data_IF_866722550246
#
_entry.id   IF_866722550246
#
_cell.length_a   1.000
_cell.length_b   1.000
_cell.length_c   1.000
_cell.angle_alpha   90.00
_cell.angle_beta   90.00
_cell.angle_gamma   90.00
#
_symmetry.space_group_name_H-M   'P 1'
#
loop_
_entity.id
_entity.type
_entity.pdbx_description
1 polymer ?
#
# COMPACT_ATOMS: atom_id res chain seq x y z
N UNK A 1 -5.65 23.50 -4.19
CA UNK A 1 -5.23 22.10 -4.48
C UNK A 1 -5.82 21.79 -2.85
N UNK A 2 -6.47 20.93 -2.72
CA UNK A 2 -6.97 20.47 -0.94
C UNK A 2 -5.12 20.15 -0.29
N UNK A 3 -4.93 20.79 0.30
CA UNK A 3 -3.94 20.09 1.26
C UNK A 3 -3.93 18.81 2.01
N UNK A 4 -3.25 18.09 0.91
CA UNK A 4 -3.21 16.28 1.60
C UNK A 4 -2.82 16.58 3.34
N UNK A 5 -3.96 16.71 4.29
CA UNK A 5 -3.97 16.61 5.49
C UNK A 5 -2.86 15.26 5.95
N UNK A 6 -1.92 14.50 5.15
CA UNK A 6 -1.22 13.71 5.93
C UNK A 6 -0.42 14.10 7.00
N UNK A 7 -0.73 12.84 8.09
CA UNK A 7 0.58 13.17 8.72
C UNK A 7 1.99 12.74 8.56
N UNK A 8 1.99 12.43 7.37
CA UNK A 8 3.14 12.44 6.51
C UNK A 8 4.22 13.72 6.42
N UNK A 9 5.45 14.38 7.45
CA UNK A 9 6.40 15.03 7.13
C UNK A 9 6.14 15.36 5.66
N UNK A 10 5.79 16.49 5.30
CA UNK A 10 6.11 16.79 3.69
C UNK A 10 7.31 17.20 3.23
N UNK A 11 8.62 17.19 3.73
CA UNK A 11 9.92 17.03 3.68
C UNK A 11 10.37 15.60 3.81
N UNK A 12 9.78 14.62 3.90
CA UNK A 12 9.97 13.27 4.56
C UNK A 12 11.34 12.55 3.11
N UNK A 13 12.12 11.95 3.60
CA UNK A 13 13.38 11.59 2.34
C UNK A 13 14.40 12.93 2.11
N UNK A 14 13.99 13.92 2.62
CA UNK A 14 14.94 14.88 1.85
C UNK A 14 16.01 15.21 3.59
N UNK A 15 17.14 15.58 3.55
CA UNK A 15 18.48 15.51 4.15
C UNK A 15 18.24 16.70 5.05
N UNK A 16 18.42 16.03 6.37
CA UNK A 16 18.25 16.61 8.14
C UNK A 16 19.03 18.21 7.53
N UNK A 17 19.97 18.50 6.74
CA UNK A 17 20.87 19.78 6.81
C UNK A 17 19.93 20.96 5.74
N UNK A 18 19.48 22.19 6.49
CA UNK A 18 19.14 22.77 6.37
C UNK A 18 18.79 23.62 4.79
N UNK A 19 20.41 23.68 4.27
CA UNK A 19 20.44 24.18 3.22
C UNK A 19 20.59 22.92 1.95
N UNK A 20 20.52 21.74 1.84
CA UNK A 20 20.41 20.53 1.26
C UNK A 20 19.25 20.49 1.30
N UNK A 21 17.86 20.71 2.17
CA UNK A 21 16.59 20.26 2.28
C UNK A 21 15.64 21.40 1.81
N UNK A 22 16.40 22.92 2.00
CA UNK A 22 15.74 23.67 1.00
C UNK A 22 15.94 23.97 -0.60
N UNK A 23 17.14 23.43 -0.96
CA UNK A 23 17.35 22.98 -2.21
C UNK A 23 16.63 21.96 -2.80
N UNK A 24 16.05 20.50 -2.21
CA UNK A 24 15.26 19.60 -1.85
C UNK A 24 13.94 20.01 -2.46
N UNK A 25 13.55 20.64 -1.88
CA UNK A 25 12.27 20.97 -1.84
C UNK A 25 12.11 22.04 -2.84
N UNK A 26 13.11 22.52 -3.39
CA UNK A 26 12.69 23.72 -4.46
C UNK A 26 12.57 23.11 -5.77
N UNK A 27 13.94 21.83 -5.79
CA UNK A 27 13.36 20.89 -6.86
C UNK A 27 12.41 19.97 -6.70
N UNK A 28 11.74 19.44 -5.94
CA UNK A 28 10.67 18.56 -5.87
C UNK A 28 9.63 19.63 -6.67
N UNK A 29 9.51 20.93 -5.48
CA UNK A 29 8.04 21.21 -6.08
C UNK A 29 8.34 21.97 -7.67
N UNK A 30 9.07 21.32 -8.19
CA UNK A 30 9.36 21.62 -9.78
C UNK A 30 8.53 20.21 -10.77
N UNK A 31 8.44 19.20 -9.73
CA UNK A 31 8.10 18.27 -10.64
C UNK A 31 6.87 17.32 -9.70
N UNK A 32 6.64 17.61 -8.24
CA UNK A 32 5.97 16.73 -7.59
C UNK A 32 4.33 16.92 -7.91
N UNK A 33 3.97 17.49 -9.16
CA UNK A 33 2.86 17.13 -9.22
C UNK A 33 2.74 16.89 -11.20
N UNK A 34 4.12 16.50 -11.69
CA UNK A 34 4.19 15.82 -13.11
C UNK A 34 3.28 14.40 -13.12
N UNK A 35 3.13 13.83 -13.94
CA UNK A 35 2.41 12.34 -14.43
C UNK A 35 3.66 11.58 -14.41
N UNK A 36 2.91 10.44 -13.80
CA UNK A 36 3.35 9.25 -13.51
C UNK A 36 3.81 8.93 -14.80
N UNK A 37 5.06 8.41 -15.19
CA UNK A 37 5.42 7.50 -16.56
C UNK A 37 5.91 6.30 -15.71
N UNK A 38 5.73 5.08 -16.08
CA UNK A 38 5.74 4.03 -15.38
C UNK A 38 5.91 2.92 -16.77
N UNK A 39 7.05 3.38 -17.34
CA UNK A 39 6.90 2.34 -19.03
C UNK A 39 7.59 0.83 -18.57
N UNK A 40 7.64 0.45 -17.32
CA UNK A 40 7.33 -1.05 -16.68
C UNK A 40 7.18 -0.92 -15.64
N UNK A 41 6.26 -2.15 -15.73
CA UNK A 41 5.29 -2.98 -14.94
C UNK A 41 4.69 -4.57 -15.25
N UNK A 42 4.27 -4.99 -13.75
CA UNK A 42 3.41 -6.13 -13.86
C UNK A 42 2.11 -5.92 -13.65
N UNK A 43 1.32 -4.94 -13.59
CA UNK A 43 -0.03 -4.89 -13.00
C UNK A 43 -1.07 -6.18 -14.52
N UNK A 44 -2.22 -6.87 -13.29
CA UNK A 44 -2.74 -7.60 -14.60
C UNK A 44 -3.41 -6.66 -15.50
N UNK A 45 -3.02 -6.92 -16.66
CA UNK A 45 -4.58 -6.04 -17.55
C UNK A 45 -5.96 -5.81 -17.22
N UNK A 46 -6.15 -7.21 -16.87
CA UNK A 46 -7.75 -6.97 -16.35
C UNK A 46 -8.38 -6.54 -15.73
N UNK A 47 -7.31 -5.53 -14.81
CA UNK A 47 -8.10 -4.92 -13.75
C UNK A 47 -8.41 -3.49 -14.81
N UNK A 48 -7.56 -3.12 -15.79
CA UNK A 48 -8.70 -1.92 -16.73
C UNK A 48 -8.86 -2.40 -17.04
N UNK A 49 -9.03 -3.27 -18.19
CA UNK A 49 -10.60 -4.02 -19.02
C UNK A 49 -11.79 -4.43 -19.10
N UNK A 50 -11.70 -5.05 -17.54
CA UNK A 50 -13.05 -5.16 -16.91
C UNK A 50 -13.77 -4.07 -16.04
N UNK A 51 -14.44 -3.37 -16.44
CA UNK A 51 -14.89 -2.19 -16.20
C UNK A 51 -16.10 -2.08 -14.85
N UNK A 52 -16.12 -3.85 -14.15
CA UNK A 52 -16.78 -4.07 -13.25
C UNK A 52 -15.58 -4.87 -12.08
N UNK A 53 -14.12 -4.81 -12.93
CA UNK A 53 -13.25 -5.55 -11.39
C UNK A 53 -13.46 -4.46 -10.09
N UNK A 54 -12.46 -5.32 -9.17
CA UNK A 54 -12.76 -4.67 -8.26
C UNK A 54 -11.39 -5.48 -7.47
N UNK A 55 -10.49 -4.50 -6.11
CA UNK A 55 -9.70 -4.96 -5.62
C UNK A 55 -9.61 -6.11 -4.53
N UNK A 56 -10.99 -6.64 -4.59
CA UNK A 56 -11.06 -7.27 -3.19
C UNK A 56 -10.92 -6.98 -2.02
N UNK A 57 -10.53 -7.53 -1.35
CA UNK A 57 -10.34 -7.08 0.13
C UNK A 57 -9.05 -6.87 0.61
N UNK A 58 -8.15 -5.85 1.54
CA UNK A 58 -7.94 -5.15 2.20
C UNK A 58 -6.34 -6.45 2.04
N UNK A 59 -6.66 -7.62 2.28
CA UNK A 59 -5.85 -8.78 2.12
C UNK A 59 -5.08 -9.15 0.50
N UNK A 60 -6.09 -9.15 -0.24
CA UNK A 60 -6.51 -9.32 -1.45
C UNK A 60 -5.31 -8.47 -2.35
N UNK A 61 -5.34 -7.37 -1.91
CA UNK A 61 -4.38 -5.80 -2.32
C UNK A 61 -3.42 -5.77 -1.85
N UNK A 62 -3.22 -6.07 -0.72
CA UNK A 62 -1.73 -5.51 -0.43
C UNK A 62 -0.84 -6.68 0.63
N UNK A 63 -1.51 -7.83 0.86
CA UNK A 63 -0.76 -8.51 1.55
C UNK A 63 -0.33 -9.81 0.73
N UNK A 64 -1.55 -10.78 0.23
CA UNK A 64 -1.31 -12.02 -0.61
C UNK A 64 -0.31 -11.51 -1.94
N UNK A 65 -0.55 -10.91 -2.73
CA UNK A 65 0.37 -10.53 -3.97
C UNK A 65 1.77 -9.84 -3.54
N UNK A 66 1.76 -9.58 -2.42
CA UNK A 66 3.46 -8.55 -2.24
C UNK A 66 4.41 -9.42 -1.37
N UNK A 67 5.08 -9.73 -2.99
CA UNK A 67 6.25 -10.90 -2.27
C UNK A 67 7.36 -10.24 -1.32
N UNK A 68 7.25 -8.69 -1.03
CA UNK A 68 8.37 -7.82 -0.14
C UNK A 68 7.51 -8.24 1.19
N UNK A 69 6.51 -8.18 1.44
CA UNK A 69 5.71 -8.08 2.19
C UNK A 69 5.75 -9.67 2.95
N UNK A 70 5.24 -10.97 2.62
CA UNK A 70 5.04 -12.35 2.78
C UNK A 70 6.57 -12.62 3.10
N UNK A 71 7.51 -12.46 2.23
CA UNK A 71 9.10 -12.23 2.29
C UNK A 71 9.94 -12.43 3.87
N UNK A 72 9.06 -10.81 4.17
CA UNK A 72 9.73 -10.64 5.57
C UNK A 72 9.08 -11.69 6.80
N UNK A 73 7.85 -11.65 6.78
CA UNK A 73 7.00 -12.59 7.68
C UNK A 73 7.54 -13.79 6.94
N UNK A 74 7.26 -14.25 6.46
CA UNK A 74 8.46 -15.94 6.27
C UNK A 74 9.61 -16.28 6.78
N UNK A 75 10.62 -15.16 6.83
CA UNK A 75 11.58 -14.85 7.13
C UNK A 75 11.82 -14.59 8.67
N UNK A 76 10.67 -14.55 9.09
CA UNK A 76 10.27 -14.48 11.01
C UNK A 76 9.33 -15.58 11.01
N UNK A 77 9.39 -16.72 10.34
CA UNK A 77 8.70 -18.12 10.61
C UNK A 77 7.23 -18.58 10.36
N UNK A 78 6.10 -17.23 9.70
CA UNK A 78 5.42 -17.14 9.21
C UNK A 78 5.37 -18.17 7.98
N UNK A 79 4.40 -19.37 8.04
CA UNK A 79 3.70 -19.73 7.18
C UNK A 79 3.53 -18.69 5.37
N UNK A 80 3.73 -19.26 4.75
CA UNK A 80 3.02 -18.76 2.98
C UNK A 80 1.53 -19.15 3.11
N UNK A 81 1.37 -20.31 3.16
CA UNK A 81 0.16 -20.68 3.06
C UNK A 81 -1.06 -19.96 4.42
N UNK A 82 0.14 -19.12 5.35
CA UNK A 82 -1.16 -18.97 6.47
C UNK A 82 -1.12 -17.42 6.18
N UNK A 83 -0.96 -16.69 5.17
CA UNK A 83 -0.76 -15.50 4.99
C UNK A 83 -1.81 -15.69 3.23
N UNK A 84 -2.53 -16.58 2.92
CA UNK A 84 -3.53 -17.30 1.87
C UNK A 84 -2.52 -17.26 0.24
N UNK A 85 -1.30 -17.13 0.99
CA UNK A 85 -0.23 -16.94 -1.12
C UNK A 85 -0.51 -18.75 -0.97
N UNK A 86 -0.79 -18.94 -2.99
CA UNK A 86 -1.43 -20.28 -3.33
C UNK A 86 -0.24 -20.79 -3.31
N UNK A 87 -0.33 -21.79 -2.59
CA UNK A 87 0.87 -23.46 -2.75
C UNK A 87 0.85 -24.19 -4.22
N UNK A 88 2.07 -23.77 -4.92
CA UNK A 88 2.30 -25.00 -6.11
C UNK A 88 1.73 -26.19 -6.45
N UNK A 89 1.85 -26.94 -4.92
CA UNK A 89 0.93 -28.49 -5.05
C UNK A 89 -0.87 -28.32 -4.87
N UNK A 90 -1.16 -27.18 -4.70
CA UNK A 90 -2.63 -27.35 -5.08
C UNK A 90 -3.07 -27.67 -3.50
N UNK A 91 -2.40 -27.35 -1.96
CA UNK A 91 -2.67 -27.79 -0.73
C UNK A 91 -3.59 -26.48 0.10
N UNK A 92 -4.27 -26.43 0.83
CA UNK A 92 -4.77 -25.39 1.19
C UNK A 92 -4.05 -24.56 1.66
N UNK A 93 -4.78 -23.23 1.70
CA UNK A 93 -4.25 -22.16 2.38
C UNK A 93 -5.05 -20.98 3.02
N UNK A 94 -5.04 -20.00 3.88
CA UNK A 94 -5.87 -19.70 4.87
C UNK A 94 -6.76 -18.74 3.82
N UNK A 95 -7.78 -18.84 4.00
CA UNK A 95 -8.70 -18.07 3.20
C UNK A 95 -9.60 -17.03 4.20
N UNK A 96 -9.34 -17.14 5.63
CA UNK A 96 -9.55 -16.01 6.38
C UNK A 96 -9.04 -14.64 6.32
N UNK A 97 -9.51 -13.66 5.13
CA UNK A 97 -8.83 -12.46 4.83
C UNK A 97 -8.39 -11.77 6.19
N UNK A 98 -9.13 -11.57 7.35
CA UNK A 98 -9.04 -10.83 8.66
C UNK A 98 -7.98 -11.58 9.36
N UNK A 99 -8.12 -13.01 9.25
CA UNK A 99 -6.95 -13.38 10.20
C UNK A 99 -5.75 -12.90 9.43
N UNK A 100 -5.45 -13.30 7.92
CA UNK A 100 -4.69 -13.03 6.94
C UNK A 100 -4.21 -11.29 7.42
N UNK A 101 -4.80 -10.51 7.36
CA UNK A 101 -4.44 -9.21 7.65
C UNK A 101 -3.88 -8.74 9.04
N UNK A 102 -4.78 -9.96 10.23
CA UNK A 102 -4.46 -9.46 11.94
C UNK A 102 -2.75 -10.50 11.84
N UNK A 103 -2.78 -11.57 10.88
CA UNK A 103 -1.32 -12.01 10.92
C UNK A 103 -0.15 -10.85 10.57
N UNK A 104 -0.53 -9.91 9.50
CA UNK A 104 0.63 -8.82 9.45
C UNK A 104 0.36 -7.57 10.20
N UNK A 105 -0.73 -7.52 10.42
CA UNK A 105 -0.54 -6.46 11.38
C UNK A 105 0.38 -6.38 13.12
N UNK A 106 0.09 -7.84 13.32
CA UNK A 106 0.76 -8.34 14.14
C UNK A 106 2.34 -8.18 14.57
N UNK A 107 2.46 -8.21 12.97
CA UNK A 107 4.46 -8.28 12.82
C UNK A 107 4.55 -7.09 12.04
N UNK A 108 3.41 -5.93 11.56
CA UNK A 108 3.46 -4.50 11.37
C UNK A 108 5.18 -3.60 11.48
N UNK A 109 5.67 -3.77 12.63
CA UNK A 109 6.81 -3.81 13.17
C UNK A 109 8.10 -3.84 12.50
N UNK A 110 8.29 -4.91 12.18
CA UNK A 110 9.05 -5.75 11.06
C UNK A 110 9.84 -4.76 9.95
N UNK A 111 8.96 -4.02 9.44
CA UNK A 111 9.19 -3.07 8.76
C UNK A 111 9.98 -2.44 8.62
N UNK A 112 9.87 -1.51 9.73
CA UNK A 112 10.54 -0.20 10.07
C UNK A 112 11.94 -0.09 10.01
N UNK A 113 11.94 0.78 8.94
CA UNK A 113 13.30 1.44 8.40
C UNK A 113 13.31 0.78 7.05
N UNK A 114 12.65 -0.01 7.12
CA UNK A 114 12.30 -0.85 5.26
C UNK A 114 11.76 0.25 4.28
N UNK A 115 11.82 0.11 2.78
CA UNK A 115 11.23 0.86 1.80
C UNK A 115 9.85 0.40 1.87
N UNK A 116 9.35 -0.90 2.16
CA UNK A 116 7.91 -1.56 1.55
C UNK A 116 7.24 -1.13 3.31
N UNK A 117 8.08 -0.38 4.44
CA UNK A 117 7.39 0.21 5.71
C UNK A 117 7.09 1.63 5.56
N UNK A 118 8.10 2.35 4.28
CA UNK A 118 7.81 3.49 4.04
C UNK A 118 6.09 3.40 2.88
N UNK A 119 6.56 2.86 2.21
CA UNK A 119 5.20 2.31 0.71
C UNK A 119 4.07 2.38 1.90
N UNK A 120 3.80 0.95 2.82
CA UNK A 120 2.58 1.17 2.95
C UNK A 120 1.94 1.87 4.36
N UNK A 121 3.03 2.78 4.40
CA UNK A 121 2.41 4.30 5.34
C UNK A 121 2.20 5.54 4.27
N UNK A 122 2.87 5.42 3.31
CA UNK A 122 2.74 6.24 2.11
C UNK A 122 1.44 6.17 1.86
N UNK A 123 0.84 4.63 1.42
CA UNK A 123 -0.57 4.15 0.97
C UNK A 123 -1.40 4.51 1.73
N UNK A 124 -1.17 4.18 3.22
CA UNK A 124 -2.54 4.43 4.39
C UNK A 124 -2.58 5.86 4.72
N UNK A 125 -2.03 6.42 4.39
CA UNK A 125 -1.66 8.03 4.56
C UNK A 125 -2.54 8.44 3.62
N UNK A 126 -1.67 8.64 2.64
CA UNK A 126 -2.20 9.91 1.25
C UNK A 126 -3.09 8.74 0.55
N UNK A 127 -3.20 7.12 -0.14
CA UNK A 127 -4.11 6.87 -0.39
C UNK A 127 -5.60 7.08 0.18
N UNK A 128 -5.38 6.00 1.37
CA UNK A 128 -6.76 5.59 2.68
C UNK A 128 -7.01 6.58 3.37
N UNK A 129 -6.37 7.89 3.93
CA UNK A 129 -6.24 8.73 4.78
C UNK A 129 -6.36 8.24 6.25
N UNK A 130 -6.02 7.23 6.33
CA UNK A 130 -5.41 6.56 7.58
C UNK A 130 -3.95 6.53 7.99
N UNK A 131 -4.12 7.89 9.03
CA UNK A 131 -3.15 8.78 9.77
C UNK A 131 -2.12 7.67 10.96
N UNK A 132 -2.94 6.92 11.59
CA UNK A 132 -2.35 6.43 12.52
C UNK A 132 -1.97 4.98 12.01
N UNK A 133 -0.67 4.85 12.56
CA UNK A 133 0.01 3.52 12.68
C UNK A 133 -0.68 2.50 12.96
N UNK A 134 -0.59 1.39 12.00
CA UNK A 134 -0.90 0.21 12.07
C UNK A 134 -0.01 -0.66 13.07
N UNK A 135 -0.96 -1.25 14.55
CA UNK A 135 -0.49 -1.96 15.13
C UNK A 135 -0.93 -3.27 15.17
N UNK A 136 -1.02 -4.18 16.35
CA UNK A 136 -2.17 -4.82 16.40
C UNK A 136 -3.33 -4.65 17.03
N UNK A 137 -3.53 -4.03 17.35
CA UNK A 137 -4.40 -3.19 18.50
C UNK A 137 -5.39 -2.31 17.10
N UNK A 138 -4.97 -1.90 16.45
CA UNK A 138 -5.77 -1.40 15.49
C UNK A 138 -6.12 -2.22 13.98
N UNK A 139 -5.83 -3.35 13.72
CA UNK A 139 -5.62 -4.32 12.98
C UNK A 139 -7.12 -4.16 11.99
N UNK A 140 -7.82 -4.41 12.81
CA UNK A 140 -9.76 -4.79 12.44
C UNK A 140 -10.20 -3.46 12.00
N UNK A 141 -9.43 -1.99 12.63
CA UNK A 141 -10.65 -0.84 12.43
C UNK A 141 -9.51 -0.68 10.97
N UNK A 142 -8.49 -0.41 11.18
CA UNK A 142 -7.63 -0.34 9.56
C UNK A 142 -8.13 -1.12 8.69
N UNK A 143 -8.11 -2.14 8.85
CA UNK A 143 -9.23 -3.57 7.80
C UNK A 143 -10.40 -2.70 7.26
N UNK A 144 -11.21 -2.19 8.17
CA UNK A 144 -12.50 -1.91 8.34
C UNK A 144 -12.48 -0.66 7.31
N UNK A 145 -11.73 0.09 7.46
CA UNK A 145 -11.36 1.41 6.85
C UNK A 145 -11.26 1.22 4.87
N UNK A 146 -10.34 0.54 5.08
CA UNK A 146 -9.89 0.11 3.72
C UNK A 146 -10.65 -0.56 2.65
N UNK A 147 -11.12 -1.73 3.22
CA UNK A 147 -12.53 -2.10 2.91
C UNK A 147 -13.81 -1.23 2.65
N UNK A 148 -14.29 -0.48 3.25
CA UNK A 148 -14.87 0.47 3.02
C UNK A 148 -14.83 1.17 1.65
N UNK A 149 -13.38 1.64 1.97
CA UNK A 149 -12.93 2.82 0.80
C UNK A 149 -12.75 1.57 -0.52
N UNK A 150 -12.79 0.61 -0.65
CA UNK A 150 -12.27 -0.24 -2.20
C UNK A 150 -13.71 -0.56 -2.22
N UNK A 151 -14.63 -0.43 -1.49
CA UNK A 151 -16.30 -0.67 -2.30
C UNK A 151 -17.14 0.94 -2.71
N UNK A 152 -16.14 2.11 -2.80
CA UNK A 152 -16.59 3.02 -3.53
C UNK A 152 -16.49 3.61 -4.49
N UNK A 153 -17.05 4.06 -5.57
CA UNK A 153 -16.49 4.03 -7.01
C UNK A 153 -15.50 4.37 -7.55
N UNK A 154 -14.97 5.68 -5.97
CA UNK A 154 -13.32 6.49 -6.80
C UNK A 154 -12.03 5.68 -6.00
N UNK A 155 -12.69 4.08 -5.91
CA UNK A 155 -11.34 2.96 -5.57
C UNK A 155 -11.72 1.83 -6.60
N UNK A 156 -12.37 2.77 -7.61
CA UNK A 156 -12.29 1.67 -8.97
C UNK A 156 -10.82 1.79 -9.26
N UNK A 157 -10.25 0.68 -10.13
CA UNK A 157 -8.41 0.95 -10.59
C UNK A 157 -8.44 1.74 -11.64
N UNK A 158 -10.14 2.17 -12.58
CA UNK A 158 -9.83 3.57 -13.41
C UNK A 158 -9.81 4.78 -12.92
N UNK A 159 -10.57 4.81 -11.74
CA UNK A 159 -10.62 6.07 -11.30
C UNK A 159 -9.32 6.06 -9.97
N UNK A 160 -8.50 5.20 -9.86
CA UNK A 160 -7.32 5.31 -9.05
C UNK A 160 -5.83 5.33 -9.94
N UNK A 161 -6.19 5.16 -11.26
CA UNK A 161 -5.22 5.67 -12.59
C UNK A 161 -5.10 7.01 -12.48
N UNK A 162 -6.70 7.40 -12.87
CA UNK A 162 -7.07 8.87 -12.95
C UNK A 162 -6.53 9.75 -11.71
N UNK A 163 -7.01 9.43 -10.64
CA UNK A 163 -6.15 10.37 -9.19
C UNK A 163 -4.84 10.26 -9.01
N UNK A 164 -4.49 8.94 -9.73
CA UNK A 164 -2.53 9.09 -9.37
C UNK A 164 -2.38 9.74 -10.68
N UNK A 165 -2.53 10.69 -11.84
CA UNK A 165 -1.94 10.79 -12.78
C UNK A 165 -1.13 10.23 -13.44
N UNK A 166 -1.65 8.81 -13.71
CA UNK A 166 -0.42 7.86 -14.63
C UNK A 166 -1.15 8.27 -15.65
N UNK A 167 0.41 8.83 -16.98
CA UNK A 167 -0.13 8.87 -18.00
C UNK A 167 1.03 7.45 -19.17
N UNK A 168 1.39 6.62 -19.04
CA UNK A 168 2.16 5.85 -19.22
C UNK A 168 2.34 4.32 -18.65
#
# INVERSE_FOLDING_TARGET
>A
MPVSNSALPPDRYFDPDPAQRAMARQLYATVADLPLVCPHGHVDPRLFADPDYRFGSPAELLIIPDHYVFRMLFSQGVAMEDLGVPRRDGGPTETDHRLIWQRFADRAYLFQGTPTGVWLRDELADVFGIDEKLTAENAQAVYDAIDAQLRTPEFTPRALYERFNIEV
#
